data_IF_657351972647
#
_entry.id   IF_657351972647
#
_cell.length_a   1.000
_cell.length_b   1.000
_cell.length_c   1.000
_cell.angle_alpha   90.00
_cell.angle_beta   90.00
_cell.angle_gamma   90.00
#
_symmetry.space_group_name_H-M   'P 1'
#
loop_
_entity.id
_entity.type
_entity.pdbx_description
1 polymer ?
#
# COMPACT_ATOMS: atom_id res chain seq x y z
N UNK A 1 -37.01 25.13 6.03
CA UNK A 1 -36.73 24.21 4.18
C UNK A 1 -35.13 24.41 4.28
N UNK A 2 -34.79 25.20 4.13
CA UNK A 2 -32.90 25.37 3.31
C UNK A 2 -32.12 24.39 4.51
N UNK A 3 -32.13 24.48 5.98
CA UNK A 3 -31.82 24.16 6.36
C UNK A 3 -31.30 22.35 6.87
N UNK A 4 -32.95 21.94 6.56
CA UNK A 4 -33.25 20.41 6.36
C UNK A 4 -32.48 20.15 4.92
N UNK A 5 -32.28 20.45 3.95
CA UNK A 5 -31.74 20.25 2.72
C UNK A 5 -30.36 20.49 2.46
N UNK A 6 -29.46 21.16 3.70
CA UNK A 6 -28.34 21.38 4.04
C UNK A 6 -27.39 20.22 4.44
N UNK A 7 -28.68 19.63 6.05
CA UNK A 7 -28.36 18.44 6.82
C UNK A 7 -28.52 17.50 5.52
N UNK A 8 -29.24 17.19 5.25
CA UNK A 8 -29.15 15.61 4.06
C UNK A 8 -28.00 15.52 3.37
N UNK A 9 -27.94 16.55 2.48
CA UNK A 9 -26.75 16.89 1.70
C UNK A 9 -25.42 16.44 2.33
N UNK A 10 -25.44 16.95 3.82
CA UNK A 10 -24.25 16.80 4.40
C UNK A 10 -24.19 15.40 4.77
N UNK A 11 -25.16 14.66 5.15
CA UNK A 11 -25.15 13.44 5.69
C UNK A 11 -25.01 12.53 4.52
N UNK A 12 -25.58 12.77 3.04
CA UNK A 12 -25.49 11.74 1.85
C UNK A 12 -24.05 11.94 1.92
N UNK A 13 -23.45 13.24 2.01
CA UNK A 13 -21.48 13.22 1.68
C UNK A 13 -21.49 12.39 2.83
N UNK A 14 -20.93 12.53 3.91
CA UNK A 14 -20.77 11.53 5.11
C UNK A 14 -21.36 10.16 4.87
N UNK A 15 -22.19 9.85 4.24
CA UNK A 15 -22.26 8.34 3.87
C UNK A 15 -21.84 7.34 2.63
N UNK A 16 -21.36 8.54 1.80
CA UNK A 16 -20.86 8.04 0.09
C UNK A 16 -19.49 7.44 0.66
N UNK A 17 -18.48 8.19 1.64
CA UNK A 17 -17.43 8.06 2.04
C UNK A 17 -17.35 6.34 3.15
N UNK A 18 -17.27 5.71 1.81
CA UNK A 18 -17.22 3.60 3.17
C UNK A 18 -15.87 4.27 4.26
N UNK A 19 -15.11 5.58 4.37
CA UNK A 19 -13.99 5.33 4.94
C UNK A 19 -12.20 4.81 4.88
N UNK A 20 -12.93 4.12 3.28
CA UNK A 20 -11.19 3.56 2.74
C UNK A 20 -11.08 4.08 1.82
N UNK A 21 -11.06 5.68 1.29
CA UNK A 21 -10.94 6.41 0.33
C UNK A 21 -9.39 6.57 -0.04
N UNK A 22 -8.91 6.58 1.30
CA UNK A 22 -7.66 6.41 1.47
C UNK A 22 -6.89 4.69 0.91
N UNK A 23 -7.54 3.58 1.53
CA UNK A 23 -6.77 2.68 1.32
C UNK A 23 -6.93 2.04 -0.22
N UNK A 24 -8.26 2.88 -0.50
CA UNK A 24 -8.69 2.28 -2.12
C UNK A 24 -7.15 2.81 -2.88
N UNK A 25 -6.95 4.16 -2.60
CA UNK A 25 -6.31 5.33 -3.45
C UNK A 25 -4.63 4.79 -3.34
N UNK A 26 -4.39 3.82 -2.19
CA UNK A 26 -3.20 3.59 -2.06
C UNK A 26 -2.84 1.85 -3.12
N UNK A 27 -4.07 1.64 -2.80
CA UNK A 27 -4.39 0.17 -3.90
C UNK A 27 -4.19 0.19 -5.37
N UNK A 28 -5.01 0.80 -5.68
CA UNK A 28 -4.90 1.71 -7.30
C UNK A 28 -3.40 2.00 -7.17
N UNK A 29 -2.91 2.90 -6.67
CA UNK A 29 -1.23 3.79 -6.63
C UNK A 29 -0.62 2.17 -6.78
N UNK A 30 -0.71 1.03 -6.27
CA UNK A 30 0.12 -0.22 -6.55
C UNK A 30 0.16 -1.02 -7.58
N UNK A 31 -1.24 -1.15 -7.61
CA UNK A 31 -1.85 -1.38 -9.38
C UNK A 31 -1.50 -0.94 -10.60
N UNK A 32 -1.04 0.12 -10.68
CA UNK A 32 -0.67 1.05 -11.65
C UNK A 32 1.17 0.85 -11.40
N UNK A 33 1.49 0.63 -10.31
CA UNK A 33 2.71 0.70 -9.97
C UNK A 33 3.80 -1.09 -11.09
N UNK A 34 2.92 -1.87 -10.78
CA UNK A 34 2.86 -3.29 -10.87
C UNK A 34 2.38 -3.13 -12.39
N UNK A 35 1.89 -2.82 -13.06
CA UNK A 35 1.11 -2.69 -14.64
C UNK A 35 2.23 -1.82 -15.55
N UNK A 36 2.58 -1.06 -15.32
CA UNK A 36 3.58 -0.80 -15.65
C UNK A 36 4.94 -0.98 -15.90
N UNK A 37 4.92 -2.27 -14.73
CA UNK A 37 6.50 -2.93 -14.87
C UNK A 37 5.70 -4.00 -15.35
N UNK A 38 5.45 -4.87 -16.37
CA UNK A 38 5.23 -5.90 -16.71
C UNK A 38 5.31 -6.96 -16.41
N UNK A 39 6.96 -6.67 -16.41
CA UNK A 39 8.22 -7.94 -16.29
C UNK A 39 8.20 -8.02 -15.05
N UNK A 40 9.09 -9.30 -14.45
CA UNK A 40 10.09 -9.26 -13.34
C UNK A 40 11.42 -8.35 -12.97
N UNK A 41 11.06 -7.40 -12.64
CA UNK A 41 12.36 -6.91 -12.26
C UNK A 41 13.71 -7.65 -12.36
N UNK A 42 14.24 -7.74 -13.05
CA UNK A 42 15.48 -8.36 -13.09
C UNK A 42 16.88 -7.79 -11.95
N UNK A 43 16.60 -6.71 -12.20
CA UNK A 43 17.83 -5.75 -11.11
C UNK A 43 16.92 -4.65 -10.35
N UNK A 44 17.66 -4.42 -9.76
CA UNK A 44 17.07 -3.56 -8.27
C UNK A 44 16.66 -2.06 -9.13
N UNK A 45 15.71 -1.70 -8.74
CA UNK A 45 15.05 -0.11 -8.85
C UNK A 45 14.87 0.33 -7.64
N UNK A 46 15.92 1.75 -7.64
CA UNK A 46 15.85 2.25 -6.09
C UNK A 46 14.95 3.29 -6.25
N UNK A 47 14.55 3.51 -6.99
CA UNK A 47 13.55 4.89 -7.44
C UNK A 47 11.76 3.81 -7.04
N UNK A 48 11.53 2.89 -7.78
CA UNK A 48 10.68 1.74 -7.67
C UNK A 48 10.65 1.51 -6.35
N UNK A 49 11.83 1.18 -5.52
CA UNK A 49 11.45 0.75 -4.02
C UNK A 49 11.02 1.96 -2.96
N UNK A 50 11.72 2.81 -3.57
CA UNK A 50 11.07 4.00 -2.54
C UNK A 50 9.40 4.43 -3.30
N UNK A 51 9.38 4.12 -3.91
CA UNK A 51 8.04 4.70 -4.21
C UNK A 51 6.48 3.25 -4.11
N UNK A 52 7.25 1.92 -3.70
CA UNK A 52 6.42 0.92 -3.04
C UNK A 52 6.46 0.84 -1.74
N UNK A 53 7.95 0.94 -1.13
CA UNK A 53 7.80 0.92 0.26
C UNK A 53 7.66 2.12 0.96
N UNK A 54 6.73 1.70 2.57
CA UNK A 54 6.30 3.07 3.07
C UNK A 54 7.72 2.96 4.89
N UNK A 55 7.60 1.71 5.06
CA UNK A 55 8.85 1.21 6.10
C UNK A 55 8.98 0.11 6.02
N UNK A 56 10.58 -0.30 6.83
CA UNK A 56 11.14 -1.35 7.17
C UNK A 56 10.99 -1.76 8.28
N UNK A 57 10.64 -2.73 8.56
CA UNK A 57 10.59 -3.11 10.36
C UNK A 57 11.96 -4.50 10.50
N UNK A 58 12.71 -4.43 10.64
CA UNK A 58 14.10 -5.16 11.21
C UNK A 58 13.42 -5.85 12.76
N UNK A 59 13.20 -6.89 12.43
CA UNK A 59 13.65 -8.28 13.51
C UNK A 59 14.01 -9.01 14.24
N UNK A 60 14.24 -9.23 15.46
CA UNK A 60 15.84 -9.85 16.24
C UNK A 60 15.58 -11.17 15.90
N UNK A 61 14.71 -11.72 14.67
CA UNK A 61 14.92 -13.03 14.40
C UNK A 61 15.30 -13.21 13.19
N UNK A 62 16.01 -12.54 12.13
CA UNK A 62 16.66 -12.77 10.98
C UNK A 62 15.45 -12.47 10.32
N UNK A 63 14.39 -11.40 10.26
CA UNK A 63 13.72 -11.18 9.68
C UNK A 63 13.29 -9.48 9.51
N UNK A 64 13.28 -9.26 8.26
CA UNK A 64 13.26 -8.03 7.60
C UNK A 64 11.95 -8.31 6.70
N UNK A 65 10.58 -7.24 7.81
CA UNK A 65 9.28 -6.59 6.95
C UNK A 65 9.30 -5.54 6.16
N UNK A 66 9.26 -5.57 4.91
CA UNK A 66 8.95 -4.53 4.39
C UNK A 66 7.04 -3.95 4.02
N UNK A 67 6.79 -3.18 4.63
CA UNK A 67 5.76 -2.65 4.43
C UNK A 67 5.62 -1.64 3.11
N UNK A 68 4.45 -1.91 2.49
CA UNK A 68 4.30 -1.44 1.22
C UNK A 68 3.06 -0.14 1.08
N UNK A 69 3.35 1.04 0.37
CA UNK A 69 1.97 2.10 0.61
C UNK A 69 0.94 1.76 1.07
N UNK A 70 0.11 0.46 0.67
CA UNK A 70 -1.18 0.23 0.94
C UNK A 70 -1.14 -0.96 2.37
N UNK A 71 -0.90 -0.71 2.91
CA UNK A 71 -0.41 -1.28 4.52
C UNK A 71 -0.24 -2.97 4.25
N UNK A 72 0.23 -3.76 2.95
CA UNK A 72 0.74 -4.71 3.15
C UNK A 72 2.10 -4.74 3.51
N UNK A 73 2.49 -6.17 4.01
CA UNK A 73 3.67 -6.41 5.01
C UNK A 73 3.81 -7.84 3.83
N UNK A 74 5.34 -7.64 3.53
CA UNK A 74 5.98 -8.57 2.77
C UNK A 74 6.85 -9.15 3.46
N UNK A 75 7.17 -10.25 4.52
CA UNK A 75 8.48 -10.34 5.23
C UNK A 75 9.84 -11.62 4.40
N UNK A 76 10.78 -11.05 4.50
CA UNK A 76 12.04 -11.91 4.14
C UNK A 76 12.44 -12.51 5.15
N UNK A 77 13.27 -13.73 5.24
CA UNK A 77 14.25 -14.09 6.12
C UNK A 77 15.61 -13.72 5.96
N UNK A 78 16.24 -13.26 6.66
CA UNK A 78 17.96 -12.76 6.47
C UNK A 78 18.79 -13.82 6.88
N UNK A 79 19.17 -15.06 5.71
CA UNK A 79 20.06 -16.37 6.06
C UNK A 79 19.30 -17.18 6.09
N UNK A 80 18.88 -18.18 4.75
CA UNK A 80 19.87 -19.38 4.32
C UNK A 80 19.77 -19.64 2.65
N UNK A 81 20.33 -19.57 2.05
CA UNK A 81 20.47 -20.44 0.79
C UNK A 81 20.35 -21.66 1.09
N UNK A 82 19.34 -22.35 0.96
CA UNK A 82 19.47 -23.56 0.72
C UNK A 82 20.56 -24.13 0.18
N UNK A 83 21.72 -24.72 1.01
CA UNK A 83 22.88 -25.29 1.08
C UNK A 83 22.13 -27.04 0.14
N UNK A 84 22.31 -26.70 -0.99
CA UNK A 84 21.66 -28.27 -2.07
C UNK A 84 22.96 -29.34 -1.47
#
# INVERSE_FOLDING_TARGET
MLELAAAKKKRSQLLESNGFDREIARTELLIMLIQNNSNILEDYDENLFLQAVDKIIIHKNHTITFRIKNSLELTEYCGKEVDE
#
